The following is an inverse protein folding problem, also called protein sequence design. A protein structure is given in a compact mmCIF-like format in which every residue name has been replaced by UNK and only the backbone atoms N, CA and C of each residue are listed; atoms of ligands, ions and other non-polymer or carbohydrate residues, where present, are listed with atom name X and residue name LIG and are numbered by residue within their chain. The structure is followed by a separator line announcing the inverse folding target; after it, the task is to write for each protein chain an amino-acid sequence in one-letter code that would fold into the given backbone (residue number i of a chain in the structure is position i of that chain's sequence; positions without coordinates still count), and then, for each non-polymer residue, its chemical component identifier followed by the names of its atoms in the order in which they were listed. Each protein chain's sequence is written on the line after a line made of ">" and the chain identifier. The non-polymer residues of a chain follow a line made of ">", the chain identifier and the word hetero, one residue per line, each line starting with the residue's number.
data_IF_297728141353
#
_entry.id   IF_297728141353
#
_cell.length_a   1.000
_cell.length_b   1.000
_cell.length_c   1.000
_cell.angle_alpha   90.00
_cell.angle_beta   90.00
_cell.angle_gamma   90.00
#
_symmetry.space_group_name_H-M   'P 1'
#
loop_
_entity.id
_entity.type
_entity.pdbx_description
1 polymer ?
#
# COMPACT_ATOMS: atom_id res chain seq x y z
N UNK A 1 -0.44 59.98 23.75
CA UNK A 1 -1.03 59.83 22.75
C UNK A 1 -0.32 57.93 21.90
N UNK A 2 -1.11 57.03 22.23
CA UNK A 2 -0.70 55.48 21.97
C UNK A 2 -2.05 54.58 22.25
N UNK A 3 -2.65 54.33 20.96
CA UNK A 3 -4.25 54.10 20.48
C UNK A 3 -4.66 54.48 19.85
N UNK A 4 -4.13 53.69 18.50
CA UNK A 4 -4.89 54.00 17.03
C UNK A 4 -3.92 53.36 15.74
N UNK A 5 -3.63 52.80 16.19
CA UNK A 5 -2.31 51.53 15.08
C UNK A 5 -2.64 50.45 15.15
N UNK A 6 -3.27 50.20 16.21
CA UNK A 6 -3.90 48.14 16.11
C UNK A 6 -4.79 47.86 15.36
N UNK A 7 -5.95 48.56 14.38
CA UNK A 7 -6.72 47.77 14.11
C UNK A 7 -7.05 48.08 12.59
N UNK A 8 -5.77 48.60 12.01
CA UNK A 8 -5.80 48.01 10.04
C UNK A 8 -4.69 47.08 10.15
N UNK A 9 -3.95 46.73 10.80
CA UNK A 9 -3.29 45.52 9.65
C UNK A 9 -3.63 44.13 10.65
N UNK A 10 -4.71 44.05 10.91
CA UNK A 10 -5.72 42.62 11.11
C UNK A 10 -6.81 42.56 9.96
N UNK A 11 -7.15 43.18 9.69
CA UNK A 11 -7.73 43.22 7.91
C UNK A 11 -7.00 43.22 6.67
N UNK A 12 -6.14 43.22 6.68
CA UNK A 12 -5.15 42.67 5.60
C UNK A 12 -4.29 41.40 5.77
N UNK A 13 -4.26 41.08 6.60
CA UNK A 13 -3.63 39.55 6.98
C UNK A 13 -5.04 38.63 6.63
N UNK A 14 -6.42 38.90 6.88
CA UNK A 14 -7.26 38.02 6.78
C UNK A 14 -7.99 37.92 5.29
N UNK A 15 -7.47 38.74 4.30
CA UNK A 15 -7.69 38.54 2.84
C UNK A 15 -7.00 37.64 2.21
N UNK A 16 -5.14 37.88 2.59
CA UNK A 16 -4.75 36.94 1.79
C UNK A 16 -4.62 35.20 2.27
N UNK A 17 -5.32 34.84 3.43
CA UNK A 17 -5.60 33.28 3.28
C UNK A 17 -6.34 32.93 2.67
N UNK A 18 -7.13 33.31 1.92
CA UNK A 18 -8.45 32.44 0.88
C UNK A 18 -7.55 32.04 -0.44
N UNK A 19 -6.51 31.40 -0.34
CA UNK A 19 -5.45 30.47 -1.60
C UNK A 19 -7.00 29.46 -1.26
N UNK A 20 -7.36 29.64 -2.70
CA UNK A 20 -8.77 28.38 -2.67
C UNK A 20 -7.58 27.05 -2.32
N UNK A 21 -8.43 26.24 -1.01
CA UNK A 21 -8.05 24.97 -0.82
C UNK A 21 -8.94 23.92 -2.13
N UNK A 22 -8.03 23.38 -2.97
CA UNK A 22 -8.90 23.04 -3.94
C UNK A 22 -9.98 22.21 -3.12
N UNK A 23 -11.02 22.50 -3.46
CA UNK A 23 -12.27 21.60 -2.78
C UNK A 23 -11.57 20.36 -2.60
N UNK A 24 -11.78 19.55 -1.42
CA UNK A 24 -11.79 18.18 -1.02
C UNK A 24 -13.26 17.72 -1.70
N UNK A 25 -13.41 17.70 -2.83
CA UNK A 25 -14.50 16.47 -3.57
C UNK A 25 -14.44 14.97 -2.48
N UNK A 26 -14.93 15.11 -1.81
CA UNK A 26 -14.85 13.62 -1.05
C UNK A 26 -15.86 12.81 -2.40
N UNK A 27 -15.35 11.86 -2.81
CA UNK A 27 -15.29 10.72 -3.40
C UNK A 27 -16.61 10.37 -2.60
N UNK A 28 -17.74 10.09 -2.97
CA UNK A 28 -18.54 8.96 -2.93
C UNK A 28 -18.13 8.39 -3.66
N UNK A 29 -18.69 6.41 -3.45
CA UNK A 29 -18.08 5.33 -4.55
C UNK A 29 -17.93 6.23 -5.83
N UNK A 30 -17.24 6.18 -6.72
CA UNK A 30 -17.32 6.45 -8.06
C UNK A 30 -17.03 4.84 -8.79
N UNK A 31 -18.08 3.88 -8.27
CA UNK A 31 -18.51 2.77 -8.91
C UNK A 31 -18.72 2.89 -10.61
N UNK A 32 -19.15 3.60 -10.85
CA UNK A 32 -18.93 4.01 -12.56
C UNK A 32 -18.24 3.69 -13.00
N UNK A 33 -17.65 2.91 -14.39
CA UNK A 33 -16.53 2.60 -15.21
C UNK A 33 -16.27 3.89 -15.92
N UNK A 34 -17.69 4.74 -16.30
CA UNK A 34 -17.76 6.11 -17.01
C UNK A 34 -16.89 6.56 -16.34
N UNK A 35 -16.80 7.41 -15.42
CA UNK A 35 -15.97 8.27 -14.00
C UNK A 35 -14.92 7.69 -14.20
N UNK A 36 -14.58 6.78 -13.81
CA UNK A 36 -12.95 5.78 -13.87
C UNK A 36 -12.39 5.95 -15.04
N UNK A 37 -13.13 6.29 -16.22
CA UNK A 37 -12.71 6.84 -17.38
C UNK A 37 -11.93 7.22 -17.70
N UNK A 38 -13.26 8.35 -17.28
CA UNK A 38 -12.68 9.69 -17.20
C UNK A 38 -11.34 10.33 -16.61
N UNK A 39 -11.50 9.85 -15.10
CA UNK A 39 -9.67 10.16 -14.14
C UNK A 39 -9.08 9.37 -15.24
N UNK A 40 -9.13 8.75 -15.44
CA UNK A 40 -8.02 7.91 -16.45
C UNK A 40 -7.30 8.65 -17.31
N UNK A 41 -8.54 9.18 -18.11
CA UNK A 41 -8.08 10.47 -18.73
C UNK A 41 -7.31 11.81 -18.85
N UNK A 42 -7.88 12.05 -17.47
CA UNK A 42 -7.43 13.37 -16.74
C UNK A 42 -6.05 12.90 -16.24
N UNK A 43 -6.23 11.58 -15.95
CA UNK A 43 -4.51 11.68 -15.31
C UNK A 43 -3.59 11.30 -16.27
N UNK A 44 -3.84 10.77 -17.71
CA UNK A 44 -2.94 10.52 -18.27
C UNK A 44 -3.06 11.79 -19.28
N UNK A 45 -3.68 13.24 -19.11
CA UNK A 45 -3.34 14.30 -19.82
C UNK A 45 -2.46 15.23 -18.74
N UNK A 46 -2.79 14.94 -17.43
CA UNK A 46 -1.74 15.66 -16.69
C UNK A 46 -0.16 15.15 -16.26
N UNK A 47 -0.31 13.74 -16.97
CA UNK A 47 1.16 13.16 -17.25
C UNK A 47 1.50 13.79 -18.63
N UNK A 48 0.98 14.10 -19.99
CA UNK A 48 1.13 14.65 -20.65
C UNK A 48 1.77 16.07 -20.42
N UNK A 49 0.88 16.92 -19.91
CA UNK A 49 0.90 18.35 -19.84
C UNK A 49 2.76 18.42 -18.65
N UNK A 50 3.00 17.60 -18.04
CA UNK A 50 4.00 18.05 -16.84
C UNK A 50 5.37 17.40 -17.69
N UNK A 51 4.95 16.52 -18.07
CA UNK A 51 6.24 15.33 -19.06
C UNK A 51 5.86 14.15 -17.71
N UNK A 52 5.95 13.14 -18.68
CA UNK A 52 6.04 11.77 -17.63
C UNK A 52 6.98 11.67 -17.05
N UNK A 53 6.79 11.94 -15.58
CA UNK A 53 8.24 11.86 -14.72
C UNK A 53 7.48 10.57 -13.89
N UNK A 54 8.49 10.24 -12.66
CA UNK A 54 8.03 8.67 -11.88
C UNK A 54 6.90 8.93 -11.37
N UNK A 55 5.64 9.91 -10.37
CA UNK A 55 5.50 9.94 -10.31
C UNK A 55 4.04 10.43 -11.17
N UNK A 56 4.16 10.89 -12.19
CA UNK A 56 2.63 11.17 -12.65
C UNK A 56 2.80 9.51 -12.88
N UNK A 57 3.40 8.33 -13.72
CA UNK A 57 3.42 7.68 -13.85
C UNK A 57 2.34 5.96 -12.78
N UNK A 58 2.87 6.47 -11.67
CA UNK A 58 1.99 5.73 -10.64
C UNK A 58 0.92 6.18 -10.63
N UNK A 59 0.76 7.54 -10.50
CA UNK A 59 -0.85 8.34 -10.29
C UNK A 59 -1.99 7.82 -11.42
N UNK A 60 -1.08 7.68 -12.85
CA UNK A 60 -1.64 7.03 -13.58
C UNK A 60 -2.29 5.50 -13.63
N UNK A 61 -0.99 4.52 -13.67
CA UNK A 61 -0.66 3.81 -12.53
C UNK A 61 -2.20 2.83 -11.68
N UNK A 62 -2.31 3.62 -10.78
CA UNK A 62 -3.44 3.50 -9.77
C UNK A 62 -4.68 3.62 -10.42
N UNK A 63 -4.85 5.11 -11.10
CA UNK A 63 -6.17 4.71 -12.01
C UNK A 63 -6.59 3.82 -12.89
N UNK A 64 -5.56 3.11 -13.46
CA UNK A 64 -6.20 1.80 -14.47
C UNK A 64 -6.36 0.96 -13.38
N UNK A 65 -5.69 0.64 -12.36
CA UNK A 65 -6.05 -0.36 -11.09
C UNK A 65 -7.37 -0.15 -11.05
N UNK A 66 -7.78 0.65 -10.22
CA UNK A 66 -9.04 1.34 -9.76
C UNK A 66 -10.31 1.08 -10.75
N UNK A 67 -9.84 1.46 -11.84
CA UNK A 67 -11.25 1.44 -13.46
C UNK A 67 -11.24 0.14 -13.68
N UNK A 68 -9.89 -1.21 -13.70
CA UNK A 68 -9.91 -1.94 -13.61
C UNK A 68 -10.78 -3.43 -12.74
N UNK A 69 -10.48 -2.67 -11.32
CA UNK A 69 -11.29 -3.30 -10.12
C UNK A 69 -12.83 -2.84 -10.46
N UNK A 70 -13.04 -1.89 -10.52
CA UNK A 70 -14.58 -1.73 -11.26
C UNK A 70 -15.30 -2.32 -12.07
N UNK A 71 -14.61 -2.58 -12.93
CA UNK A 71 -15.21 -3.04 -14.51
C UNK A 71 -15.05 -4.50 -14.15
N UNK A 72 -14.37 -5.20 -13.40
CA UNK A 72 -13.86 -6.63 -13.24
C UNK A 72 -15.19 -7.18 -12.17
N UNK A 73 -15.89 -6.44 -11.38
CA UNK A 73 -16.40 -6.62 -10.30
C UNK A 73 -18.28 -6.27 -10.96
N UNK A 74 -18.03 -5.14 -11.75
CA UNK A 74 -19.84 -4.83 -12.23
C UNK A 74 -19.77 -5.47 -13.94
N UNK A 75 -18.40 -6.00 -14.80
CA UNK A 75 -18.93 -5.65 -16.29
C UNK A 75 -18.00 -6.96 -16.25
N UNK A 76 -17.83 -7.87 -15.84
CA UNK A 76 -16.73 -9.16 -16.29
C UNK A 76 -17.18 -9.40 -17.48
N UNK A 77 -18.31 -9.72 -18.26
CA UNK A 77 -18.66 -9.92 -19.41
C UNK A 77 -17.98 -8.92 -20.70
N UNK A 78 -17.94 -7.66 -20.21
CA UNK A 78 -17.45 -6.77 -20.95
C UNK A 78 -16.64 -6.93 -22.15
N UNK A 79 -16.79 -6.78 -23.69
CA UNK A 79 -15.41 -6.93 -24.34
C UNK A 79 -14.37 -5.91 -24.23
N UNK A 80 -14.54 -4.19 -23.28
CA UNK A 80 -13.49 -3.81 -22.87
C UNK A 80 -12.78 -4.49 -21.67
N UNK A 81 -13.16 -5.65 -21.33
CA UNK A 81 -12.11 -6.17 -20.36
C UNK A 81 -10.94 -6.45 -20.59
N UNK A 82 -10.89 -7.05 -21.87
CA UNK A 82 -9.52 -7.09 -22.38
C UNK A 82 -8.09 -5.99 -22.27
N UNK A 83 -8.98 -4.87 -22.85
CA UNK A 83 -7.94 -3.36 -22.69
C UNK A 83 -7.90 -2.96 -21.81
N UNK A 84 -8.54 -3.68 -20.75
CA UNK A 84 -7.86 -2.74 -19.48
C UNK A 84 -6.97 -3.94 -18.47
N UNK A 85 -7.01 -4.72 -19.20
CA UNK A 85 -6.37 -5.88 -18.59
C UNK A 85 -5.50 -5.76 -18.97
N UNK A 86 -4.64 -5.78 -20.72
CA UNK A 86 -3.52 -5.37 -21.29
C UNK A 86 -3.04 -4.09 -20.88
N UNK A 87 -3.69 -2.85 -20.69
CA UNK A 87 -3.53 -1.52 -20.16
C UNK A 87 -2.77 -1.81 -18.66
N UNK A 88 -3.35 -2.98 -17.56
CA UNK A 88 -3.21 -3.23 -16.61
C UNK A 88 -1.78 -3.73 -16.92
N UNK A 89 -1.39 -4.41 -17.70
CA UNK A 89 -0.15 -5.59 -17.21
C UNK A 89 1.23 -4.53 -18.04
N UNK A 90 0.96 -3.73 -19.04
CA UNK A 90 1.41 -2.85 -20.11
C UNK A 90 2.68 -2.00 -18.90
N UNK A 91 1.15 -1.32 -18.17
CA UNK A 91 2.01 -0.13 -17.01
C UNK A 91 2.28 -0.90 -15.93
N UNK A 92 1.99 -1.83 -15.61
CA UNK A 92 2.46 -2.67 -14.31
C UNK A 92 3.68 -3.13 -14.02
N UNK A 93 4.23 -3.85 -15.84
CA UNK A 93 5.46 -4.25 -16.08
C UNK A 93 6.49 -2.77 -16.22
N UNK A 94 6.00 -1.75 -16.99
CA UNK A 94 6.83 -0.67 -17.41
C UNK A 94 7.13 0.06 -16.13
N UNK A 95 6.79 0.08 -14.80
CA UNK A 95 6.66 1.03 -13.56
C UNK A 95 6.88 -0.37 -12.56
N UNK A 96 7.64 -1.53 -13.22
CA UNK A 96 8.49 -2.70 -12.05
C UNK A 96 7.34 -3.05 -10.64
N UNK A 97 6.04 -3.15 -10.65
CA UNK A 97 5.24 -3.16 -9.79
C UNK A 97 5.79 -4.03 -9.03
N UNK A 98 5.58 -4.21 -7.77
CA UNK A 98 5.71 -5.09 -6.25
C UNK A 98 4.63 -4.78 -5.42
N UNK A 99 4.06 -5.72 -5.04
CA UNK A 99 2.85 -5.34 -3.99
C UNK A 99 3.41 -4.91 -2.34
N UNK A 100 4.54 -5.20 -2.50
CA UNK A 100 4.99 -4.98 -1.17
C UNK A 100 6.10 -3.03 -1.04
N UNK A 101 5.98 -2.87 -2.39
CA UNK A 101 6.26 -1.02 -2.54
C UNK A 101 5.21 -0.61 -2.72
N UNK A 102 4.03 -1.33 -3.85
CA UNK A 102 3.06 -0.91 -4.31
C UNK A 102 2.19 -0.22 -3.58
N UNK A 103 1.22 1.00 -3.02
CA UNK A 103 0.21 1.10 -1.70
C UNK A 103 -0.98 0.93 -2.65
N UNK A 104 -1.35 0.37 -3.30
CA UNK A 104 -2.97 0.02 -3.64
C UNK A 104 -2.80 -1.12 -3.60
N UNK A 105 -3.73 -1.38 -2.99
CA UNK A 105 -4.47 -2.69 -2.50
C UNK A 105 -5.56 -3.51 -3.05
N UNK A 106 -5.46 -2.94 -4.04
CA UNK A 106 -5.89 -4.20 -5.24
C UNK A 106 -5.05 -4.87 -5.58
N UNK A 107 -4.16 -5.38 -5.64
CA UNK A 107 -3.25 -6.47 -5.53
C UNK A 107 -4.21 -7.26 -6.39
N UNK A 108 -4.97 -7.84 -6.07
CA UNK A 108 -6.12 -9.07 -6.68
C UNK A 108 -6.85 -8.59 -8.27
N UNK A 109 -6.55 -7.18 -8.41
CA UNK A 109 -7.02 -7.26 -9.79
C UNK A 109 -5.78 -7.37 -11.16
N UNK A 110 -4.45 -6.98 -10.29
CA UNK A 110 -3.28 -6.97 -11.28
C UNK A 110 -3.18 -8.50 -11.29
N UNK A 111 -3.07 -9.68 -10.42
CA UNK A 111 -3.28 -10.69 -10.26
C UNK A 111 -4.28 -11.28 -11.51
N UNK A 112 -5.34 -11.08 -11.47
CA UNK A 112 -6.54 -11.48 -12.14
C UNK A 112 -6.43 -10.79 -14.05
N UNK A 113 -6.24 -9.46 -13.87
CA UNK A 113 -5.67 -9.34 -15.45
C UNK A 113 -4.73 -10.07 -15.94
N UNK A 114 -2.93 -9.76 -15.05
CA UNK A 114 -2.20 -10.92 -16.02
C UNK A 114 -2.86 -12.24 -15.83
N UNK A 115 -3.59 -12.97 -15.26
CA UNK A 115 -3.76 -14.30 -15.50
C UNK A 115 -4.93 -14.44 -16.98
N UNK A 116 -5.63 -13.19 -16.93
CA UNK A 116 -6.66 -13.08 -17.99
C UNK A 116 -5.29 -12.56 -19.33
N UNK A 117 -4.59 -11.69 -19.23
CA UNK A 117 -3.50 -12.21 -20.34
C UNK A 117 -2.75 -13.14 -21.01
N UNK A 118 -2.40 -13.94 -20.06
CA UNK A 118 -1.67 -15.24 -19.64
C UNK A 118 -2.60 -16.09 -20.85
N UNK A 119 -3.81 -16.50 -20.80
CA UNK A 119 -4.81 -17.07 -20.94
C UNK A 119 -5.31 -17.13 -22.13
N UNK A 120 -5.84 -15.44 -22.79
CA UNK A 120 -6.03 -14.97 -23.89
C UNK A 120 -5.24 -14.04 -25.13
N UNK A 121 -4.03 -14.28 -24.70
CA UNK A 121 -2.97 -13.12 -25.31
C UNK A 121 -1.89 -14.21 -26.36
N UNK A 122 -1.86 -13.87 -27.58
CA UNK A 122 -1.24 -14.58 -28.56
C UNK A 122 0.44 -13.95 -28.64
N UNK A 123 0.29 -12.34 -27.59
CA UNK A 123 1.45 -11.74 -27.99
C UNK A 123 2.65 -11.97 -26.97
N UNK A 124 3.80 -12.73 -27.56
CA UNK A 124 4.94 -13.31 -26.61
C UNK A 124 5.15 -12.09 -25.83
N UNK A 125 5.54 -10.84 -26.31
CA UNK A 125 6.13 -10.16 -25.21
C UNK A 125 4.96 -9.81 -23.85
N UNK A 126 3.52 -10.03 -24.42
CA UNK A 126 2.67 -9.43 -23.68
C UNK A 126 2.39 -10.69 -22.19
N UNK A 127 2.58 -11.77 -23.22
CA UNK A 127 2.81 -13.06 -22.00
C UNK A 127 3.73 -12.97 -21.48
N UNK A 128 4.88 -12.56 -21.33
CA UNK A 128 6.17 -12.12 -20.71
C UNK A 128 5.98 -11.32 -19.63
N UNK A 129 5.59 -10.29 -20.16
CA UNK A 129 4.91 -9.47 -18.83
C UNK A 129 3.88 -10.03 -17.96
N UNK A 130 2.73 -10.19 -18.19
CA UNK A 130 1.98 -11.15 -17.85
C UNK A 130 2.45 -12.19 -16.86
N UNK A 131 3.16 -12.84 -16.76
CA UNK A 131 3.96 -13.43 -16.23
C UNK A 131 5.14 -13.13 -15.15
N UNK A 132 5.92 -12.18 -15.46
CA UNK A 132 6.63 -11.27 -14.54
C UNK A 132 5.47 -10.67 -13.74
N UNK A 133 4.75 -10.11 -14.11
CA UNK A 133 3.27 -9.70 -12.55
C UNK A 133 2.57 -11.09 -11.74
N UNK A 134 2.47 -12.07 -12.18
CA UNK A 134 2.28 -12.92 -11.91
C UNK A 134 3.51 -13.78 -10.79
N UNK A 135 4.02 -13.62 -11.24
CA UNK A 135 5.40 -14.16 -10.16
C UNK A 135 5.15 -13.27 -8.72
N UNK A 136 5.20 -11.37 -9.10
CA UNK A 136 5.53 -10.59 -7.72
C UNK A 136 4.03 -10.67 -7.09
N UNK A 137 2.66 -10.88 -7.94
CA UNK A 137 1.40 -10.86 -6.95
C UNK A 137 1.36 -12.23 -6.36
N UNK A 138 1.96 -13.33 -6.73
CA UNK A 138 1.83 -14.76 -6.28
C UNK A 138 2.96 -15.12 -5.28
N UNK A 139 4.01 -13.91 -4.73
CA UNK A 139 4.69 -13.97 -3.74
C UNK A 139 4.55 -13.83 -2.29
N UNK A 140 3.44 -13.25 -2.28
CA UNK A 140 3.05 -12.89 -0.77
C UNK A 140 3.23 -14.12 0.37
N UNK A 141 3.21 -15.08 -0.33
CA UNK A 141 3.56 -16.34 0.87
C UNK A 141 5.21 -16.78 0.97
N UNK A 142 6.26 -16.20 0.24
CA UNK A 142 7.36 -16.20 0.27
C UNK A 142 7.93 -14.69 0.94
N UNK A 143 8.20 -14.53 1.79
CA UNK A 143 8.70 -12.77 2.18
C UNK A 143 10.27 -12.65 2.26
N UNK A 144 11.13 -13.59 1.51
CA UNK A 144 12.42 -13.60 1.00
C UNK A 144 12.09 -13.83 0.01
N UNK A 145 11.32 -14.54 -1.36
CA UNK A 145 11.30 -13.95 -2.42
C UNK A 145 10.50 -12.84 -2.98
N UNK A 146 9.82 -12.23 -2.20
CA UNK A 146 8.72 -11.13 -2.30
C UNK A 146 9.75 -9.55 -1.56
N UNK A 147 10.74 -9.79 -0.68
CA UNK A 147 11.67 -8.69 -0.57
C UNK A 147 12.79 -8.37 -1.47
N UNK A 148 13.50 -9.66 -2.30
CA UNK A 148 14.52 -9.84 -3.18
C UNK A 148 13.27 -9.17 -4.38
N UNK A 149 12.47 -9.64 -4.95
CA UNK A 149 11.53 -9.15 -6.06
C UNK A 149 11.58 -7.36 -5.85
N UNK A 150 11.00 -6.92 -4.52
CA UNK A 150 11.06 -5.63 -4.67
C UNK A 150 12.18 -4.82 -4.15
N UNK A 151 13.18 -5.20 -4.04
CA UNK A 151 14.54 -4.38 -4.10
C UNK A 151 15.11 -4.49 -5.46
N UNK A 152 15.07 -5.06 -6.60
CA UNK A 152 15.35 -5.83 -7.74
C UNK A 152 14.36 -4.23 -8.59
N UNK A 153 12.58 -4.59 -8.14
CA UNK A 153 12.16 -3.50 -9.08
C UNK A 153 12.39 -2.12 -8.80
N UNK A 154 12.52 -1.35 -7.55
CA UNK A 154 12.74 -0.69 -7.18
C UNK A 154 14.31 0.29 -7.66
N UNK A 155 15.28 -0.78 -7.82
CA UNK A 155 16.18 -0.52 -8.69
C UNK A 155 16.03 -0.48 -9.76
N UNK A 156 15.11 -0.81 -10.64
CA UNK A 156 14.63 -0.48 -11.83
C UNK A 156 14.40 0.54 -12.15
N UNK A 157 13.18 0.66 -11.37
CA UNK A 157 12.68 1.73 -11.26
C UNK A 157 13.37 3.36 -11.16
N UNK A 158 15.06 3.39 -10.63
CA UNK A 158 15.75 4.05 -10.03
C UNK A 158 16.22 4.08 -11.47
N UNK A 159 16.58 2.97 -12.13
CA UNK A 159 17.47 2.98 -13.62
C UNK A 159 16.60 3.65 -14.53
N UNK A 160 15.44 3.56 -14.59
CA UNK A 160 13.85 4.15 -16.16
C UNK A 160 14.15 5.77 -15.56
N UNK A 161 14.37 6.05 -13.89
CA UNK A 161 14.37 7.72 -13.69
C UNK A 161 15.48 7.74 -12.88
N UNK A 162 16.79 8.12 -13.18
CA UNK A 162 18.00 8.16 -12.68
C UNK A 162 17.82 10.01 -11.82
N UNK A 163 17.72 9.88 -10.50
CA UNK A 163 17.61 11.47 -9.91
C UNK A 163 16.02 11.94 -9.52
N UNK A 164 14.97 10.85 -10.06
CA UNK A 164 13.90 11.06 -9.53
C UNK A 164 13.76 10.54 -7.96
N UNK A 165 12.77 11.49 -7.27
CA UNK A 165 12.44 11.92 -5.88
C UNK A 165 11.81 10.48 -5.43
N UNK A 166 10.76 9.95 -5.95
CA UNK A 166 9.94 9.52 -5.37
C UNK A 166 10.57 7.61 -5.82
N UNK A 167 11.21 7.44 -7.54
CA UNK A 167 12.08 6.53 -7.86
C UNK A 167 12.84 6.21 -6.37
N UNK A 168 13.82 7.12 -5.93
CA UNK A 168 14.88 6.93 -4.94
C UNK A 168 14.05 6.94 -3.43
N UNK A 169 13.31 7.35 -3.27
CA UNK A 169 12.51 7.07 -1.91
C UNK A 169 11.47 5.70 -1.58
N UNK A 170 11.05 5.23 -3.15
CA UNK A 170 10.47 3.68 -3.11
C UNK A 170 11.29 2.84 -3.01
N UNK A 171 12.67 2.92 -2.92
CA UNK A 171 13.85 2.30 -3.32
C UNK A 171 14.76 2.08 -1.53
N UNK A 172 14.43 3.02 -1.20
CA UNK A 172 14.88 2.90 0.82
C UNK A 172 13.26 1.85 1.31
N UNK A 173 12.21 2.54 0.62
CA UNK A 173 10.87 1.87 1.29
C UNK A 173 10.80 -0.15 0.86
N UNK A 174 11.21 -0.27 -0.16
CA UNK A 174 11.36 -1.75 -0.69
C UNK A 174 12.33 -2.34 0.59
N UNK A 175 13.46 -2.06 0.90
CA UNK A 175 14.39 -2.16 2.03
C UNK A 175 13.79 -2.16 3.23
N UNK A 176 13.42 -1.52 3.44
CA UNK A 176 12.88 -1.03 4.85
C UNK A 176 11.77 -1.98 5.04
N UNK A 177 10.95 -2.02 4.46
CA UNK A 177 9.76 -3.03 4.12
C UNK A 177 10.21 -4.45 4.42
N UNK A 178 11.16 -4.85 3.50
CA UNK A 178 11.57 -6.43 3.21
C UNK A 178 12.49 -6.52 4.79
N UNK A 179 13.43 -5.32 5.47
CA UNK A 179 13.16 -6.03 6.75
C UNK A 179 11.74 -5.95 7.52
N UNK A 180 11.71 -4.93 7.49
CA UNK A 180 10.35 -5.69 8.59
C UNK A 180 9.85 -6.90 8.24
N UNK A 181 9.42 -7.20 7.13
CA UNK A 181 8.82 -8.42 6.71
C UNK A 181 9.33 -9.86 7.23
N UNK A 182 10.89 -10.05 6.89
CA UNK A 182 11.90 -11.14 6.83
C UNK A 182 12.30 -11.19 8.12
N UNK A 183 12.89 -9.59 9.06
CA UNK A 183 13.77 -9.14 9.75
C UNK A 183 15.46 -9.79 9.32
N UNK A 184 15.92 -9.65 8.44
CA UNK A 184 17.03 -10.01 8.03
C UNK A 184 17.98 -8.83 8.17
N UNK A 185 18.55 -8.59 9.01
CA UNK A 185 19.50 -7.08 8.61
C UNK A 185 20.04 -7.03 7.77
N UNK A 186 20.38 -7.68 6.36
CA UNK A 186 21.14 -7.31 4.93
C UNK A 186 19.75 -6.17 4.58
N UNK A 187 18.78 -6.26 4.83
CA UNK A 187 17.64 -5.46 3.99
C UNK A 187 17.92 -4.00 5.11
N UNK A 188 17.64 -3.69 6.53
CA UNK A 188 17.84 -2.70 6.97
C UNK A 188 19.81 -2.16 6.73
N UNK A 189 20.61 -3.09 6.55
CA UNK A 189 21.84 -2.44 6.11
C UNK A 189 21.58 -1.82 4.82
N UNK A 190 20.79 -1.97 3.45
CA UNK A 190 20.57 -1.86 2.15
C UNK A 190 19.84 -0.65 2.50
N UNK A 191 19.33 -0.64 3.43
CA UNK A 191 18.02 0.69 3.69
C UNK A 191 18.75 1.69 3.92
N UNK A 192 19.85 1.77 5.31
CA UNK A 192 20.32 2.52 5.76
C UNK A 192 21.39 2.97 4.67
N UNK A 193 22.30 2.14 4.13
CA UNK A 193 23.29 2.68 3.33
C UNK A 193 22.85 3.28 1.84
N UNK A 194 21.70 3.11 1.33
CA UNK A 194 21.01 4.13 0.19
C UNK A 194 20.17 5.71 1.06
N UNK A 195 19.98 5.60 1.95
CA UNK A 195 19.01 6.66 2.42
C UNK A 195 20.51 7.54 2.95
N UNK A 196 21.78 7.18 3.43
CA UNK A 196 22.64 7.72 3.41
C UNK A 196 23.47 8.19 2.29
N UNK A 197 23.36 7.90 0.85
CA UNK A 197 23.63 8.36 0.06
C UNK A 197 23.64 9.87 -0.19
N UNK A 198 24.58 10.64 -0.72
CA UNK A 198 23.97 12.07 -1.06
C UNK A 198 23.25 12.84 -2.18
N UNK A 199 23.14 12.04 -2.61
CA UNK A 199 21.87 12.09 -3.65
C UNK A 199 20.29 11.44 -3.04
N UNK A 200 20.41 11.24 -1.79
CA UNK A 200 19.13 10.55 -1.64
C UNK A 200 18.22 11.88 -1.22
N UNK A 201 16.89 12.07 -1.02
CA UNK A 201 15.86 13.34 -0.56
C UNK A 201 15.38 13.56 0.50
N UNK A 202 16.48 13.10 1.28
CA UNK A 202 16.23 13.52 2.54
C UNK A 202 14.81 14.00 3.53
N UNK A 203 15.19 15.37 2.24
CA UNK A 203 13.88 16.62 3.35
C UNK A 203 12.49 15.57 2.52
N UNK A 204 12.65 14.85 1.73
CA UNK A 204 11.19 14.32 1.00
C UNK A 204 10.91 13.39 1.72
N UNK A 205 11.15 13.09 2.61
CA UNK A 205 10.73 11.73 4.03
C UNK A 205 9.40 11.47 4.44
N UNK A 206 8.97 10.15 3.75
CA UNK A 206 7.54 10.47 4.67
C UNK A 206 7.66 10.08 6.21
N UNK A 207 6.56 10.44 6.28
CA UNK A 207 5.96 10.25 7.75
C UNK A 207 5.51 8.52 8.27
N UNK A 208 5.37 7.85 7.04
CA UNK A 208 4.46 7.29 7.52
C UNK A 208 5.46 5.77 7.83
N UNK A 209 6.93 5.53 7.55
CA UNK A 209 7.55 4.70 7.29
C UNK A 209 9.10 5.21 7.46
N UNK A 210 9.18 6.53 7.32
CA UNK A 210 10.80 7.10 7.20
C UNK A 210 10.72 7.68 9.05
N UNK A 211 9.77 8.38 9.43
CA UNK A 211 9.54 7.72 11.18
C UNK A 211 10.39 6.79 11.52
N UNK A 212 10.00 5.70 11.10
CA UNK A 212 10.84 4.10 11.67
C UNK A 212 12.11 3.86 11.15
N UNK A 213 12.42 4.83 9.91
CA UNK A 213 13.82 4.47 9.57
C UNK A 213 15.10 5.62 10.44
N UNK A 214 14.05 6.73 10.62
CA UNK A 214 14.48 7.77 11.43
C UNK A 214 14.87 7.40 13.06
N UNK A 215 13.95 6.34 13.89
CA UNK A 215 14.16 6.06 15.10
C UNK A 215 15.50 4.81 14.85
N UNK A 216 15.39 4.12 13.68
CA UNK A 216 16.34 2.88 13.77
C UNK A 216 17.56 3.28 13.34
N UNK A 217 18.17 4.44 12.35
CA UNK A 217 19.38 5.54 12.55
C UNK A 217 19.74 5.92 13.39
N UNK A 218 18.90 6.82 14.83
CA UNK A 218 18.98 6.95 15.58
C UNK A 218 19.60 5.85 16.78
N UNK A 219 18.60 4.76 16.96
CA UNK A 219 18.93 3.69 17.53
C UNK A 219 20.88 2.35 17.25
N UNK A 220 20.75 2.94 16.29
CA UNK A 220 22.03 2.33 14.88
C UNK A 220 23.29 3.38 15.59
N UNK A 221 23.04 4.75 15.69
CA UNK A 221 23.74 5.42 15.69
C UNK A 221 24.63 5.41 17.24
N UNK A 222 24.11 4.70 18.39
CA UNK A 222 24.58 4.56 19.94
C UNK A 222 24.12 3.47 20.28
N UNK A 223 23.88 1.98 19.54
CA UNK A 223 24.05 0.82 19.94
C UNK A 223 25.07 -0.17 19.52
N UNK A 224 25.02 -1.26 20.56
CA UNK A 224 25.87 -2.34 20.40
C UNK A 224 25.44 -3.41 18.67
N UNK A 225 24.29 -2.99 18.15
CA UNK A 225 23.15 -4.72 18.10
C UNK A 225 23.53 -4.02 16.30
N UNK A 226 24.33 -2.97 15.92
CA UNK A 226 24.48 -2.50 14.21
C UNK A 226 26.02 -2.66 13.68
N UNK A 227 26.51 -3.39 13.10
CA UNK A 227 27.36 -3.31 11.94
C UNK A 227 28.32 -1.64 12.43
N UNK A 228 29.70 -1.69 12.32
CA UNK A 228 30.04 -0.14 12.09
C UNK A 228 29.75 0.69 10.54
N UNK A 229 29.17 -0.22 9.42
CA UNK A 229 29.08 0.12 7.96
C UNK A 229 27.61 0.74 8.84
N UNK A 230 26.81 0.34 9.11
CA UNK A 230 25.61 0.73 9.61
C UNK A 230 24.99 2.02 10.71
N UNK A 231 26.33 1.77 11.74
CA UNK A 231 26.48 3.22 12.22
C UNK A 231 27.27 4.28 11.60
N UNK A 232 27.89 4.17 10.50
CA UNK A 232 28.44 5.09 9.79
C UNK A 232 27.56 5.91 9.20
N UNK A 233 26.49 4.93 8.01
CA UNK A 233 25.40 5.40 7.48
C UNK A 233 24.24 6.03 8.24
N UNK A 234 24.20 5.58 9.25
CA UNK A 234 23.11 5.82 10.12
C UNK A 234 23.59 7.25 10.86
N UNK A 235 24.89 7.45 11.11
CA UNK A 235 25.48 8.85 11.31
C UNK A 235 25.01 9.87 9.94
N UNK A 236 25.62 9.50 9.06
CA UNK A 236 25.38 10.44 7.36
C UNK A 236 24.23 11.23 6.91
N UNK A 237 23.11 9.80 7.16
CA UNK A 237 22.20 10.17 6.88
C UNK A 237 21.38 11.27 7.94
N UNK A 238 21.90 10.67 9.67
CA UNK A 238 21.13 11.57 10.28
C UNK A 238 21.83 13.26 10.32
N UNK A 239 23.16 13.38 10.12
CA UNK A 239 23.56 14.85 9.65
C UNK A 239 23.28 15.45 8.66
N UNK A 240 22.66 14.90 7.53
CA UNK A 240 21.74 15.57 6.19
C UNK A 240 20.68 15.74 7.03
N UNK A 241 19.78 14.49 7.25
CA UNK A 241 18.22 15.32 8.04
C UNK A 241 18.51 16.42 8.99
N UNK A 242 18.81 16.48 9.55
CA UNK A 242 19.02 17.40 11.09
C UNK A 242 19.65 18.79 9.94
N UNK A 243 20.76 19.07 9.17
CA UNK A 243 21.02 19.76 8.00
C UNK A 243 19.36 20.59 7.18
N UNK A 244 18.63 20.10 7.02
CA UNK A 244 17.29 20.04 6.15
C UNK A 244 16.01 20.11 7.34
N UNK A 245 15.83 19.70 8.32
CA UNK A 245 15.42 19.71 9.43
C UNK A 245 14.02 20.32 9.79
N UNK A 246 14.40 22.01 9.56
CA UNK A 246 13.56 23.18 9.48
C UNK A 246 12.76 22.98 7.98
N UNK A 247 13.58 22.20 7.01
CA UNK A 247 12.62 22.18 5.93
C UNK A 247 11.90 21.03 5.53
N UNK A 248 11.64 20.42 6.28
CA UNK A 248 11.35 18.95 6.67
C UNK A 248 9.69 19.33 6.03
N UNK A 249 9.58 19.48 4.84
CA UNK A 249 8.50 19.74 3.91
C UNK A 249 7.05 19.12 4.79
N UNK A 250 6.46 19.23 5.43
CA UNK A 250 5.00 18.26 6.31
C UNK A 250 4.13 17.38 5.11
N UNK A 251 4.66 17.94 4.00
CA UNK A 251 3.00 17.69 3.14
C UNK A 251 3.05 17.39 1.94
N UNK A 252 4.84 17.16 1.03
CA UNK A 252 4.91 17.18 -0.08
C UNK A 252 5.78 15.32 -0.51
N UNK A 253 5.26 14.19 -0.25
CA UNK A 253 5.46 13.12 -0.75
C UNK A 253 4.04 12.88 -0.82
N UNK A 254 3.36 12.69 -2.08
CA UNK A 254 2.33 12.23 -2.33
C UNK A 254 2.47 10.62 -2.32
N UNK A 255 3.25 9.30 -2.28
CA UNK A 255 2.95 8.28 -1.45
C UNK A 255 1.59 8.60 -0.60
N UNK A 256 0.43 8.47 -1.48
CA UNK A 256 -0.73 8.49 -0.54
C UNK A 256 -0.62 7.94 0.42
N UNK A 257 -0.70 8.84 1.66
CA UNK A 257 -0.62 8.22 3.14
C UNK A 257 -1.57 6.80 3.60
N UNK A 258 -0.95 5.77 3.83
CA UNK A 258 -2.03 5.20 3.86
C UNK A 258 -3.39 5.26 4.64
N UNK A 259 -2.95 5.84 5.65
CA UNK A 259 -4.48 6.69 6.25
C UNK A 259 -5.21 7.55 5.43
N UNK A 260 -4.69 8.27 4.57
CA UNK A 260 -5.06 9.29 3.29
C UNK A 260 -5.80 8.06 2.03
N UNK A 261 -5.32 6.61 1.84
CA UNK A 261 -6.05 5.52 1.51
C UNK A 261 -7.01 5.18 1.62
N UNK A 262 -7.13 4.56 3.63
CA UNK A 262 -8.45 4.49 4.01
C UNK A 262 -9.08 4.97 4.26
N UNK A 263 -10.08 5.65 3.34
CA UNK A 263 -11.02 6.71 3.34
C UNK A 263 -12.37 6.46 3.44
N UNK A 264 -12.56 5.13 2.46
CA UNK A 264 -14.03 4.52 2.21
C UNK A 264 -14.10 3.41 3.45
N UNK A 265 -15.48 3.94 3.59
CA UNK A 265 -16.48 2.66 4.43
C UNK A 265 -17.57 1.89 3.84
N UNK A 266 -17.50 0.48 3.30
CA UNK A 266 -18.54 -0.07 3.02
C UNK A 266 -19.67 0.25 3.96
N UNK A 267 -20.82 0.48 3.39
CA UNK A 267 -22.16 0.55 3.97
C UNK A 267 -22.42 -0.66 4.79
N UNK A 268 -22.74 -0.54 5.85
CA UNK A 268 -23.10 -1.53 7.37
C UNK A 268 -23.81 -2.79 6.76
N UNK A 269 -24.67 -2.57 5.90
CA UNK A 269 -25.44 -3.46 5.20
C UNK A 269 -25.05 -4.05 3.73
N UNK A 270 -24.13 -3.77 3.00
CA UNK A 270 -23.90 -4.14 2.18
C UNK A 270 -23.04 -5.75 2.55
N UNK A 271 -23.39 -6.88 1.85
CA UNK A 271 -22.69 -8.23 2.12
C UNK A 271 -22.09 -9.04 1.16
N UNK A 272 -20.73 -9.59 1.95
CA UNK A 272 -19.44 -10.20 0.88
C UNK A 272 -19.39 -11.29 1.75
N UNK A 273 -18.99 -12.18 0.08
CA UNK A 273 -18.72 -13.73 0.48
C UNK A 273 -20.23 -14.60 -0.06
N UNK A 274 -19.17 -15.96 0.26
CA UNK A 274 -20.67 -17.28 0.08
C UNK A 274 -21.93 -16.82 0.76
N UNK A 275 -21.70 -16.89 1.98
CA UNK A 275 -22.59 -16.17 2.86
C UNK A 275 -23.15 -15.10 3.09
N UNK A 276 -23.00 -13.39 2.36
CA UNK A 276 -23.31 -12.60 2.24
C UNK A 276 -23.44 -12.40 3.50
N UNK A 277 -22.33 -12.22 4.34
CA UNK A 277 -21.76 -11.06 5.81
C UNK A 277 -22.23 -10.29 5.38
N UNK A 278 -23.14 -9.19 6.17
CA UNK A 278 -22.84 -7.92 6.71
C UNK A 278 -21.20 -7.74 7.45
N UNK A 279 -20.71 -6.32 7.62
CA UNK A 279 -19.87 -5.50 8.40
C UNK A 279 -20.23 -6.34 9.83
N UNK A 280 -21.50 -6.22 10.23
CA UNK A 280 -22.20 -6.29 12.04
C UNK A 280 -22.21 -7.65 11.67
N UNK A 281 -22.33 -8.67 10.75
CA UNK A 281 -22.13 -10.24 11.07
C UNK A 281 -20.98 -10.58 11.56
N UNK A 282 -19.83 -10.15 10.49
CA UNK A 282 -18.77 -10.54 10.48
C UNK A 282 -18.38 -10.34 11.75
N UNK A 283 -18.21 -9.19 12.51
CA UNK A 283 -17.89 -8.91 14.11
C UNK A 283 -18.47 -9.65 14.56
N UNK A 284 -19.98 -9.70 14.57
CA UNK A 284 -20.56 -10.82 15.75
C UNK A 284 -20.30 -12.05 15.45
N UNK A 285 -19.90 -12.88 14.47
CA UNK A 285 -19.46 -13.77 14.05
C UNK A 285 -17.86 -14.02 14.83
N UNK A 286 -16.92 -13.29 14.55
CA UNK A 286 -15.62 -13.61 15.16
C UNK A 286 -15.93 -13.28 17.10
N UNK A 287 -16.86 -12.44 17.87
CA UNK A 287 -16.76 -12.32 18.82
C UNK A 287 -17.23 -13.88 19.36
N UNK A 288 -18.30 -15.02 18.70
CA UNK A 288 -19.05 -15.53 18.81
C UNK A 288 -17.81 -16.58 18.68
N UNK A 289 -17.13 -16.58 17.71
CA UNK A 289 -15.99 -18.52 17.43
C UNK A 289 -15.19 -17.52 18.72
N UNK A 290 -14.73 -16.92 18.78
CA UNK A 290 -13.47 -16.39 20.06
C UNK A 290 -14.45 -16.84 21.61
N UNK A 291 -15.49 -16.49 21.57
CA UNK A 291 -16.24 -16.95 22.84
C UNK A 291 -16.34 -18.59 22.77
N UNK A 292 -16.42 -19.39 21.98
CA UNK A 292 -16.48 -20.88 21.89
C UNK A 292 -15.12 -21.38 21.96
N UNK A 293 -14.09 -20.58 21.51
CA UNK A 293 -12.34 -20.99 21.84
C UNK A 293 -12.30 -20.60 22.60
N UNK A 294 -12.65 -19.91 24.14
CA UNK A 294 -11.99 -19.79 24.99
C UNK A 294 -13.06 -20.46 26.13
N UNK A 295 -13.88 -21.53 25.86
CA UNK A 295 -14.40 -22.69 26.15
C UNK A 295 -14.43 -23.99 25.43
N UNK A 296 -12.91 -23.64 25.07
CA UNK A 296 -12.38 -25.08 24.76
C UNK A 296 -12.69 -25.74 23.43
N UNK A 297 -13.84 -25.76 22.68
CA UNK A 297 -14.75 -25.38 21.85
C UNK A 297 -13.43 -26.23 20.57
N UNK A 298 -12.35 -25.62 20.55
CA UNK A 298 -11.30 -26.17 19.40
C UNK A 298 -11.80 -25.98 17.99
N UNK A 299 -11.62 -27.04 17.47
CA UNK A 299 -11.60 -26.19 15.77
C UNK A 299 -13.00 -26.89 15.38
N UNK A 300 -14.27 -26.81 16.37
CA UNK A 300 -15.89 -27.06 15.67
C UNK A 300 -16.49 -25.37 15.25
N UNK A 301 -14.92 -24.79 15.21
CA UNK A 301 -15.76 -23.38 14.83
C UNK A 301 -14.79 -23.52 13.08
N UNK A 302 -14.67 -24.27 12.97
CA UNK A 302 -12.70 -23.77 11.65
C UNK A 302 -14.13 -23.81 10.37
N UNK A 303 -15.27 -24.48 10.15
CA UNK A 303 -15.94 -23.83 8.73
C UNK A 303 -16.48 -22.31 8.56
N UNK A 304 -16.97 -21.88 10.24
CA UNK A 304 -17.62 -20.60 10.55
C UNK A 304 -16.66 -19.74 10.30
N UNK A 305 -15.39 -19.68 10.53
CA UNK A 305 -14.18 -19.03 10.88
C UNK A 305 -13.35 -19.23 9.24
N UNK A 306 -13.35 -19.95 8.65
CA UNK A 306 -12.88 -19.83 7.30
C UNK A 306 -13.61 -18.67 6.24
N UNK A 307 -15.66 -18.83 6.95
CA UNK A 307 -16.43 -18.31 6.04
C UNK A 307 -16.19 -17.02 6.03
N UNK A 308 -16.23 -16.45 7.48
CA UNK A 308 -16.02 -15.29 7.88
C UNK A 308 -14.30 -14.87 7.67
N UNK A 309 -13.10 -15.26 7.23
CA UNK A 309 -12.48 -14.86 6.62
C UNK A 309 -12.28 -14.83 4.86
N UNK A 310 -13.29 -15.79 4.36
CA UNK A 310 -13.03 -15.37 2.69
C UNK A 310 -14.26 -14.12 2.65
N UNK A 311 -15.40 -13.82 3.73
CA UNK A 311 -16.09 -12.39 3.85
C UNK A 311 -15.22 -11.40 3.51
N UNK A 312 -14.20 -11.78 4.35
CA UNK A 312 -13.01 -10.16 5.01
C UNK A 312 -12.35 -10.24 3.68
N UNK A 313 -11.59 -11.10 2.62
CA UNK A 313 -11.44 -10.85 1.25
C UNK A 313 -12.16 -10.75 0.54
N UNK A 314 -13.25 -11.15 0.15
CA UNK A 314 -14.55 -10.24 -0.45
C UNK A 314 -14.43 -9.03 -0.16
N UNK A 315 -14.91 -8.25 1.33
CA UNK A 315 -14.78 -7.29 1.48
C UNK A 315 -13.56 -6.37 0.99
N UNK A 316 -12.28 -7.11 0.92
CA UNK A 316 -10.73 -6.67 0.82
C UNK A 316 -11.23 -5.86 -0.67
N UNK A 317 -11.63 -6.99 -1.39
CA UNK A 317 -11.25 -6.90 -2.95
C UNK A 317 -13.02 -5.56 -3.21
N UNK A 318 -13.58 -5.56 -2.97
CA UNK A 318 -14.78 -4.60 -3.17
C UNK A 318 -14.58 -3.17 -2.25
N UNK A 319 -13.60 -3.22 -1.57
CA UNK A 319 -13.36 -2.25 -0.62
C UNK A 319 -11.92 -2.00 -0.24
N UNK A 320 -11.13 -2.23 -0.74
CA UNK A 320 -9.87 -1.92 -0.30
C UNK A 320 -8.80 -1.16 0.46
N UNK A 321 -9.99 -0.08 0.59
CA UNK A 321 -9.58 1.50 1.16
C UNK A 321 -11.13 1.37 2.44
N UNK A 322 -10.94 0.12 2.87
CA UNK A 322 -12.49 0.28 4.36
C UNK A 322 -11.09 0.46 5.40
N UNK A 323 -11.39 1.31 6.43
CA UNK A 323 -10.81 1.66 7.35
C UNK A 323 -10.53 0.52 8.39
N UNK A 324 -11.37 -0.27 8.26
CA UNK A 324 -11.85 -1.24 9.41
C UNK A 324 -11.27 -2.69 8.56
N UNK A 325 -10.81 -2.69 7.90
CA UNK A 325 -10.13 -4.23 6.89
C UNK A 325 -9.09 -4.27 7.77
N UNK A 326 -8.22 -3.37 8.33
CA UNK A 326 -6.95 -3.92 9.14
C UNK A 326 -7.23 -4.59 10.62
N UNK A 327 -8.07 -4.15 10.81
CA UNK A 327 -8.72 -4.77 12.15
C UNK A 327 -9.52 -5.72 12.19
N UNK A 328 -9.95 -6.03 10.89
CA UNK A 328 -11.01 -7.25 10.75
C UNK A 328 -10.42 -8.47 10.71
N UNK A 329 -9.07 -7.90 9.59
CA UNK A 329 -8.20 -9.41 9.29
C UNK A 329 -7.34 -9.17 10.70
N UNK A 330 -6.89 -8.81 11.41
CA UNK A 330 -6.07 -8.73 12.26
C UNK A 330 -6.51 -9.90 13.53
N UNK A 331 -7.79 -9.25 13.50
CA UNK A 331 -8.76 -10.41 14.02
C UNK A 331 -9.29 -11.19 14.16
N UNK A 332 -9.21 -11.69 12.64
CA UNK A 332 -10.08 -12.80 12.37
C UNK A 332 -8.38 -14.02 12.15
N UNK A 333 -7.37 -13.92 11.65
CA UNK A 333 -5.78 -13.90 11.70
C UNK A 333 -5.71 -14.38 13.39
N UNK A 334 -5.93 -13.43 14.34
CA UNK A 334 -5.23 -13.85 15.95
C UNK A 334 -6.51 -15.57 16.53
N UNK A 335 -7.49 -15.12 15.78
CA UNK A 335 -8.70 -16.01 15.97
C UNK A 335 -8.27 -17.36 15.14
N UNK A 336 -8.33 -17.63 14.14
CA UNK A 336 -8.04 -17.96 13.44
C UNK A 336 -6.96 -19.02 13.31
N UNK A 337 -5.71 -18.56 14.45
CA UNK A 337 -4.39 -18.83 14.54
C UNK A 337 -4.67 -19.83 15.62
N UNK A 338 -5.66 -19.51 16.85
CA UNK A 338 -6.06 -20.65 18.12
C UNK A 338 -6.53 -21.95 17.54
N UNK A 339 -6.71 -22.15 16.20
CA UNK A 339 -7.37 -23.54 15.46
C UNK A 339 -6.17 -24.25 14.41
N UNK A 340 -5.78 -25.26 14.99
CA UNK A 340 -4.84 -26.55 14.70
C UNK A 340 -5.51 -26.81 12.92
N UNK A 341 -6.17 -27.17 12.82
CA UNK A 341 -6.97 -28.10 11.72
C UNK A 341 -6.18 -26.91 10.13
N UNK A 342 -6.22 -27.42 9.00
CA UNK A 342 -5.72 -26.96 7.85
C UNK A 342 -6.02 -25.87 7.54
N UNK A 343 -7.69 -26.27 7.00
CA UNK A 343 -8.19 -24.95 6.33
C UNK A 343 -7.94 -23.49 7.20
N UNK A 344 -8.30 -23.49 8.67
CA UNK A 344 -8.43 -22.15 9.44
C UNK A 344 -6.53 -21.67 9.60
N UNK A 345 -6.03 -22.74 9.39
CA UNK A 345 -4.44 -22.26 9.11
C UNK A 345 -3.62 -21.69 7.74
N UNK A 346 -4.57 -22.58 6.54
CA UNK A 346 -4.57 -21.57 5.42
C UNK A 346 -5.04 -20.65 5.15
N UNK A 347 -6.16 -20.26 5.67
CA UNK A 347 -7.05 -18.97 5.42
C UNK A 347 -6.32 -17.94 6.36
N UNK A 348 -5.93 -18.15 7.61
CA UNK A 348 -4.92 -16.88 8.23
C UNK A 348 -3.74 -16.90 8.06
N UNK A 349 -2.94 -17.76 7.00
CA UNK A 349 -1.67 -17.72 5.97
C UNK A 349 -2.04 -16.27 4.93
N UNK A 350 -3.22 -16.14 4.34
CA UNK A 350 -3.70 -15.83 3.23
C UNK A 350 -4.05 -14.66 3.78
N UNK A 351 -4.96 -14.32 5.42
CA UNK A 351 -5.25 -12.81 5.99
C UNK A 351 -4.07 -12.07 6.46
N UNK A 352 -2.91 -13.47 7.00
CA UNK A 352 -1.92 -12.23 7.41
C UNK A 352 -1.13 -11.95 6.33
N UNK A 353 -1.11 -12.73 4.70
CA UNK A 353 -0.17 -12.16 4.04
C UNK A 353 -0.81 -10.86 3.30
N UNK A 354 -1.93 -10.73 3.36
CA UNK A 354 -2.72 -9.58 2.53
C UNK A 354 -2.59 -8.36 3.97
N UNK A 355 -2.89 -8.42 4.73
CA UNK A 355 -2.11 -7.76 6.31
C UNK A 355 -1.12 -7.28 6.12
N UNK A 356 0.14 -7.77 6.45
CA UNK A 356 1.70 -7.40 6.26
C UNK A 356 1.87 -7.15 4.78
N UNK A 357 1.16 -7.44 4.21
CA UNK A 357 1.93 -6.81 2.46
C UNK A 357 1.36 -5.72 1.93
N UNK A 358 -0.13 -6.12 1.99
CA UNK A 358 -1.29 -4.62 1.27
C UNK A 358 -1.28 -3.47 2.58
N UNK A 359 -1.51 -3.81 3.64
CA UNK A 359 -1.69 -3.19 4.59
C UNK A 359 -0.65 -2.69 6.02
N UNK A 360 0.64 -2.81 5.44
CA UNK A 360 1.53 -2.85 6.43
C UNK A 360 1.76 -1.67 7.31
N UNK A 361 1.41 -0.32 6.59
CA UNK A 361 1.58 0.84 7.37
C UNK A 361 1.09 0.84 8.61
N UNK A 362 -0.52 -0.30 9.23
CA UNK A 362 -1.74 -0.23 9.77
C UNK A 362 -0.86 -0.62 11.09
N UNK A 363 -1.14 -0.09 12.46
CA UNK A 363 -1.28 -0.74 13.46
C UNK A 363 -1.19 -1.93 13.81
N UNK A 364 -2.20 -2.62 13.36
CA UNK A 364 -1.84 -4.25 12.80
C UNK A 364 -1.21 -4.85 12.25
N UNK A 365 -0.94 -4.92 11.21
CA UNK A 365 0.43 -5.10 10.47
C UNK A 365 1.38 -5.29 11.11
N UNK A 366 1.99 -3.92 11.87
CA UNK A 366 2.61 -3.45 12.77
C UNK A 366 2.90 -4.76 14.07
N UNK A 367 1.72 -5.23 14.94
CA UNK A 367 2.09 -5.81 15.59
C UNK A 367 1.70 -7.23 15.11
N UNK A 368 1.88 -7.76 13.66
CA UNK A 368 1.97 -9.03 13.96
C UNK A 368 3.38 -8.91 13.12
N UNK A 369 4.21 -8.52 12.85
CA UNK A 369 5.14 -8.10 11.83
C UNK A 369 6.58 -7.77 13.26
N UNK A 370 6.15 -7.60 14.61
CA UNK A 370 6.91 -7.72 15.44
C UNK A 370 6.64 -8.28 16.79
N UNK A 371 5.58 -9.49 16.64
CA UNK A 371 5.45 -10.93 16.86
C UNK A 371 6.62 -11.64 16.45
#
# INVERSE_FOLDING_TARGET
>A
MIRAFSKFLVAFVALCAFVAVPGVVRATYEADPTVLYQQMKDAYAKGEADGWNFRAELTYLSTIFNAGRAYSLQYPDDPAYGELATLTVRIGTGLHFNPLTNHDAAVWWVREAADWIDKHSDDREMLADAQALLQRVNSEDDPNLLARLADEDAGANVRNYPGDIDALLIRVEANWRAWLLTRDPQWRSLALARAAQANFPVAHLPTNWGNELVAAANQASTDRGYTAAEVQNARGFLARLRAVDPLRVIASVTALPHDAYLTTLAPADEYFGQMSMSILEIENRLKHINFMLDYDYGNRESDEASAVGNAIIAMQKVYPRDRDLPMLMYWCYTTMRRMTDAQSRETARRIKAILTVEYQDSPQARKLLSD
#
